data_IF_841560700032
#
_entry.id   IF_841560700032
#
_cell.length_a   1.000
_cell.length_b   1.000
_cell.length_c   1.000
_cell.angle_alpha   90.00
_cell.angle_beta   90.00
_cell.angle_gamma   90.00
#
_symmetry.space_group_name_H-M   'P 1'
#
loop_
_entity.id
_entity.type
_entity.pdbx_description
1 polymer ?
#
# COMPACT_ATOMS: atom_id res chain seq x y z
N UNK A 1 -6.65 0.56 5.65
CA UNK A 1 -6.59 2.53 5.28
C UNK A 1 -5.56 2.05 4.37
N UNK A 2 -5.64 3.54 3.95
CA UNK A 2 -4.56 4.03 2.76
C UNK A 2 -4.12 5.71 2.95
N UNK A 3 -3.07 6.07 1.78
CA UNK A 3 -3.27 7.66 2.06
C UNK A 3 -3.95 8.42 1.84
N UNK A 4 -4.85 8.05 0.67
CA UNK A 4 -6.05 8.51 0.14
C UNK A 4 -7.13 9.16 1.74
N UNK A 5 -7.51 8.03 2.18
CA UNK A 5 -8.45 8.06 3.55
C UNK A 5 -7.67 8.86 4.76
N UNK A 6 -6.58 8.33 5.09
CA UNK A 6 -6.03 8.68 6.07
C UNK A 6 -5.63 10.36 5.82
N UNK A 7 -5.17 10.78 4.10
CA UNK A 7 -5.71 12.43 4.36
C UNK A 7 -6.97 13.00 4.62
N UNK A 8 -8.05 12.10 4.67
CA UNK A 8 -9.26 13.28 4.82
C UNK A 8 -9.41 12.64 6.60
N UNK A 9 -8.69 11.88 7.13
CA UNK A 9 -8.56 11.50 8.69
C UNK A 9 -7.86 12.88 9.18
N UNK A 10 -6.94 13.73 8.77
CA UNK A 10 -5.89 13.99 9.24
C UNK A 10 -6.58 15.34 8.69
N UNK A 11 -7.25 15.72 7.93
CA UNK A 11 -8.19 17.17 7.55
C UNK A 11 -8.67 17.14 8.86
N UNK A 12 -9.75 16.00 9.57
CA UNK A 12 -11.20 16.42 10.09
C UNK A 12 -9.95 16.63 11.61
N UNK A 13 -9.06 16.08 11.74
CA UNK A 13 -8.34 15.83 13.15
C UNK A 13 -7.62 17.38 13.02
N UNK A 14 -6.89 18.19 12.19
CA UNK A 14 -6.55 19.48 12.62
C UNK A 14 -7.67 20.42 12.34
N UNK A 15 -9.06 20.07 11.81
CA UNK A 15 -9.90 21.33 12.23
C UNK A 15 -10.74 20.72 13.72
N UNK A 16 -10.20 19.79 14.77
CA UNK A 16 -10.59 19.86 16.08
C UNK A 16 -9.11 19.70 16.61
N UNK A 17 -8.25 20.54 16.62
CA UNK A 17 -6.68 20.89 16.96
C UNK A 17 -5.91 19.43 17.53
N UNK A 18 -6.45 18.18 17.12
CA UNK A 18 -5.87 16.99 17.53
C UNK A 18 -4.84 15.93 16.60
N UNK A 19 -4.39 16.81 15.54
CA UNK A 19 -3.59 16.00 14.25
C UNK A 19 -2.71 16.29 15.26
N UNK A 20 -1.85 15.35 15.23
CA UNK A 20 -0.31 14.73 15.85
C UNK A 20 -0.47 14.19 17.01
N UNK A 21 -2.18 14.06 17.41
CA UNK A 21 -2.15 13.61 18.88
C UNK A 21 -2.96 11.83 18.93
N UNK A 22 -3.84 11.93 17.47
CA UNK A 22 -4.53 11.13 17.52
C UNK A 22 -3.75 10.27 16.26
N UNK A 23 -3.17 8.60 16.70
CA UNK A 23 -2.35 8.12 15.46
C UNK A 23 -3.06 7.47 14.45
N UNK A 24 -2.69 8.11 13.29
CA UNK A 24 -3.12 7.57 12.08
C UNK A 24 -2.34 6.46 11.16
N UNK A 25 -2.92 5.45 10.46
CA UNK A 25 -2.64 4.74 9.57
C UNK A 25 -2.76 5.09 8.11
N UNK A 26 -1.96 4.49 7.56
CA UNK A 26 -2.21 4.78 5.67
C UNK A 26 -1.22 3.68 4.91
N UNK A 27 -1.21 3.48 3.79
CA UNK A 27 -0.98 2.61 2.64
C UNK A 27 -0.32 3.50 1.55
N UNK A 28 0.30 3.37 0.94
CA UNK A 28 0.99 3.47 -0.60
C UNK A 28 2.07 4.47 -0.64
N UNK A 29 2.45 5.02 0.65
CA UNK A 29 3.55 5.65 0.19
C UNK A 29 3.40 7.08 -0.41
N UNK A 30 2.46 7.69 -0.52
CA UNK A 30 1.96 8.81 -1.60
C UNK A 30 2.91 9.86 -0.93
N UNK A 31 3.08 10.57 -1.81
CA UNK A 31 4.11 12.20 -1.19
C UNK A 31 3.57 12.89 0.26
N UNK A 32 2.11 13.03 -0.67
CA UNK A 32 1.88 14.07 0.40
C UNK A 32 1.41 13.15 1.82
N UNK A 33 1.45 11.81 1.52
CA UNK A 33 1.61 10.94 3.30
C UNK A 33 2.57 10.70 3.90
N UNK A 34 4.32 10.90 3.33
CA UNK A 34 5.36 10.95 3.61
C UNK A 34 5.62 12.55 4.49
N UNK A 35 5.11 13.77 3.42
CA UNK A 35 4.90 15.02 4.51
C UNK A 35 4.36 14.85 5.56
N UNK A 36 3.23 14.42 5.84
CA UNK A 36 2.53 14.31 6.84
C UNK A 36 3.62 13.20 8.01
N UNK A 37 3.80 12.41 7.61
CA UNK A 37 4.64 11.47 8.39
C UNK A 37 5.89 12.46 9.17
N UNK A 38 6.64 13.27 8.25
CA UNK A 38 7.85 13.98 8.77
C UNK A 38 6.90 15.18 9.34
N UNK A 39 6.05 15.84 9.57
CA UNK A 39 5.55 16.78 10.12
C UNK A 39 4.46 16.30 11.06
N UNK A 40 4.65 14.44 11.44
CA UNK A 40 3.99 14.01 12.88
C UNK A 40 2.63 13.69 12.91
N UNK A 41 2.01 13.83 11.40
CA UNK A 41 0.18 14.19 11.61
C UNK A 41 -0.20 12.96 10.96
N UNK A 42 0.56 12.50 10.42
CA UNK A 42 0.49 10.92 9.87
C UNK A 42 1.37 9.94 10.79
N UNK A 43 0.87 9.18 11.73
CA UNK A 43 1.95 7.97 12.42
C UNK A 43 2.12 7.30 11.60
N UNK A 44 1.85 6.38 10.02
CA UNK A 44 2.83 5.16 9.46
C UNK A 44 2.18 5.61 7.87
N UNK A 45 2.90 5.07 6.94
CA UNK A 45 2.37 4.49 5.71
C UNK A 45 3.35 3.47 5.17
N UNK A 46 2.30 2.43 4.75
CA UNK A 46 3.08 1.50 4.64
C UNK A 46 3.63 1.21 2.61
N UNK A 47 4.51 1.29 2.39
CA UNK A 47 5.51 1.13 1.13
C UNK A 47 5.47 -0.33 0.73
N UNK A 48 4.34 -0.16 -0.48
CA UNK A 48 4.76 -1.50 -1.61
C UNK A 48 5.47 -1.01 -2.64
N UNK A 49 6.54 -1.82 -3.25
CA UNK A 49 7.24 -1.44 -4.14
C UNK A 49 6.49 -1.83 -5.46
N UNK A 50 5.99 -0.68 -6.31
CA UNK A 50 4.72 -1.22 -7.10
C UNK A 50 5.78 -1.83 -8.69
N UNK A 51 7.02 -1.37 -8.30
CA UNK A 51 7.65 -1.92 -9.92
C UNK A 51 8.50 -3.25 -9.83
N UNK A 52 8.49 -4.02 -8.40
CA UNK A 52 8.77 -5.37 -8.13
C UNK A 52 6.96 -5.97 -8.50
N UNK A 53 6.37 -5.81 -7.97
CA UNK A 53 5.20 -6.23 -8.30
C UNK A 53 4.81 -6.17 -9.59
N UNK A 54 5.12 -4.82 -10.05
CA UNK A 54 4.58 -5.15 -11.67
C UNK A 54 5.02 -5.46 -12.45
N UNK A 55 6.55 -5.90 -12.17
CA UNK A 55 7.46 -6.48 -12.90
C UNK A 55 7.02 -8.28 -12.91
N UNK A 56 6.65 -8.84 -11.23
CA UNK A 56 6.63 -9.91 -10.62
C UNK A 56 5.20 -10.50 -11.93
N UNK A 57 4.25 -9.33 -11.62
CA UNK A 57 2.65 -9.68 -12.73
C UNK A 57 2.97 -10.26 -13.98
N UNK A 58 3.69 -9.22 -14.60
CA UNK A 58 4.05 -9.06 -15.70
C UNK A 58 5.08 -10.60 -16.31
N UNK A 59 5.59 -11.28 -15.68
CA UNK A 59 6.49 -12.12 -15.71
C UNK A 59 5.24 -13.47 -15.58
N UNK A 60 4.63 -13.42 -14.81
CA UNK A 60 3.65 -14.09 -14.20
C UNK A 60 2.67 -14.28 -15.57
N UNK A 61 2.16 -12.89 -16.14
CA UNK A 61 1.31 -12.96 -17.45
C UNK A 61 1.82 -13.60 -18.46
N UNK A 62 3.05 -13.17 -18.66
CA UNK A 62 3.87 -13.92 -19.70
C UNK A 62 3.49 -15.32 -20.20
N UNK A 63 4.13 -15.81 -18.90
CA UNK A 63 3.96 -17.44 -18.45
C UNK A 63 2.81 -18.09 -18.93
N UNK A 64 1.99 -17.46 -18.29
CA UNK A 64 0.48 -18.44 -18.61
C UNK A 64 0.01 -17.99 -19.78
N UNK A 65 0.30 -16.88 -20.14
CA UNK A 65 0.15 -16.68 -21.81
C UNK A 65 0.70 -17.59 -23.25
N UNK A 66 1.87 -18.24 -22.37
CA UNK A 66 2.75 -19.17 -22.90
C UNK A 66 1.63 -20.54 -22.57
N UNK A 67 1.17 -20.76 -21.74
CA UNK A 67 0.22 -21.96 -21.92
C UNK A 67 0.95 -22.63 -20.65
N UNK A 68 1.53 -22.11 -19.65
CA UNK A 68 2.21 -22.44 -18.50
C UNK A 68 1.19 -22.82 -17.31
N UNK A 69 1.14 -23.94 -17.14
CA UNK A 69 -0.02 -24.52 -15.72
C UNK A 69 0.19 -23.16 -14.82
N UNK A 70 -1.20 -22.49 -13.93
CA UNK A 70 -0.64 -21.77 -13.03
C UNK A 70 -0.01 -22.78 -11.93
N UNK A 71 0.05 -24.20 -11.56
CA UNK A 71 0.47 -24.79 -10.55
C UNK A 71 1.76 -24.87 -10.89
N UNK A 72 2.29 -24.11 -12.00
CA UNK A 72 4.11 -24.35 -12.40
C UNK A 72 4.31 -22.65 -12.20
N UNK A 73 3.76 -22.08 -11.47
CA UNK A 73 4.17 -20.73 -11.55
C UNK A 73 4.90 -20.73 -10.16
N UNK A 74 6.20 -20.37 -10.35
CA UNK A 74 7.02 -20.12 -8.85
C UNK A 74 6.17 -19.18 -7.92
N UNK A 75 6.08 -19.99 -6.28
CA UNK A 75 5.95 -19.58 -4.98
C UNK A 75 4.09 -19.52 -5.92
N UNK A 76 3.27 -20.40 -5.98
CA UNK A 76 1.96 -20.45 -6.01
C UNK A 76 1.95 -21.24 -4.76
N UNK A 77 0.81 -21.66 -4.20
CA UNK A 77 0.45 -22.17 -3.37
C UNK A 77 -1.22 -22.28 -3.02
N UNK A 78 -1.40 -23.77 -3.15
CA UNK A 78 -3.25 -23.79 -3.04
C UNK A 78 -3.67 -22.77 -1.30
N UNK A 79 -4.63 -22.43 -1.72
CA UNK A 79 -5.59 -21.72 -0.67
C UNK A 79 -5.84 -22.78 0.23
N UNK A 80 -5.52 -23.44 1.25
CA UNK A 80 -6.22 -23.96 2.26
C UNK A 80 -7.16 -23.01 3.16
N UNK A 81 -8.26 -23.77 3.42
CA UNK A 81 -9.09 -23.27 4.93
C UNK A 81 -8.81 -23.83 5.79
#
# INVERSE_FOLDING_TARGET
ANDGTAGGVVAALTAQGLAGSVPVSGQDGDHAALNRIALGTQTVSVWKDARELGKNAAEIASQLADGKPMTDIAGVKDFTT
#
